data_IF_815940956850
#
_entry.id   IF_815940956850
#
_cell.length_a   1.000
_cell.length_b   1.000
_cell.length_c   1.000
_cell.angle_alpha   90.00
_cell.angle_beta   90.00
_cell.angle_gamma   90.00
#
_symmetry.space_group_name_H-M   'P 1'
#
loop_
_entity.id
_entity.type
_entity.pdbx_description
1 polymer ?
#
# COMPACT_ATOMS: atom_id res chain seq x y z
N UNK A 1 -0.58 -15.57 -9.21
CA UNK A 1 -1.39 -15.94 -8.67
C UNK A 1 -2.96 -15.80 -9.80
N UNK A 2 -4.10 -16.01 -9.69
CA UNK A 2 -5.09 -16.29 -10.49
C UNK A 2 -5.37 -14.90 -11.70
N UNK A 3 -5.50 -13.86 -10.78
CA UNK A 3 -5.36 -12.79 -11.67
C UNK A 3 -4.24 -12.43 -12.59
N UNK A 4 -2.87 -12.76 -12.19
CA UNK A 4 -1.89 -12.34 -13.33
C UNK A 4 -2.04 -13.54 -14.24
N UNK A 5 -2.55 -14.64 -14.27
CA UNK A 5 -2.78 -15.81 -15.26
C UNK A 5 -3.89 -15.01 -16.12
N UNK A 6 -5.27 -14.77 -15.32
CA UNK A 6 -5.83 -13.94 -16.62
C UNK A 6 -5.38 -12.76 -16.86
N UNK A 7 -4.60 -12.38 -17.16
CA UNK A 7 -3.92 -11.14 -17.74
C UNK A 7 -2.89 -12.01 -18.79
N UNK A 8 -2.31 -12.59 -18.29
CA UNK A 8 -1.50 -13.21 -19.53
C UNK A 8 -2.23 -14.05 -20.46
N UNK A 9 -2.86 -14.66 -20.28
CA UNK A 9 -4.35 -15.35 -20.89
C UNK A 9 -5.19 -14.10 -21.84
N UNK A 10 -5.20 -12.99 -21.97
CA UNK A 10 -6.17 -11.95 -22.29
C UNK A 10 -5.17 -11.20 -23.65
N UNK A 11 -4.10 -11.84 -23.59
CA UNK A 11 -3.13 -11.39 -24.46
C UNK A 11 -2.66 -9.79 -24.57
N UNK A 12 -1.82 -9.24 -25.05
CA UNK A 12 -1.27 -8.04 -25.23
C UNK A 12 -2.26 -6.64 -25.69
N UNK A 13 -3.06 -7.26 -26.82
CA UNK A 13 -4.28 -6.52 -27.59
C UNK A 13 -5.21 -6.18 -26.41
N UNK A 14 -5.30 -6.76 -25.58
CA UNK A 14 -6.61 -6.53 -24.50
C UNK A 14 -6.18 -5.28 -23.66
N UNK A 15 -5.10 -5.98 -23.00
CA UNK A 15 -4.17 -5.45 -21.77
C UNK A 15 -2.92 -4.26 -21.87
N UNK A 16 -2.65 -4.33 -23.19
CA UNK A 16 -1.87 -3.24 -23.31
C UNK A 16 -0.56 -4.00 -23.47
N UNK A 17 0.11 -3.71 -24.40
CA UNK A 17 1.78 -4.22 -24.34
C UNK A 17 2.49 -3.83 -22.73
N UNK A 18 2.40 -2.68 -22.28
CA UNK A 18 3.33 -2.52 -21.08
C UNK A 18 2.96 -3.47 -20.17
N UNK A 19 1.58 -3.51 -19.85
CA UNK A 19 0.59 -4.27 -18.75
C UNK A 19 1.58 -5.90 -19.11
N UNK A 20 1.00 -6.30 -20.34
CA UNK A 20 1.41 -7.64 -21.07
C UNK A 20 3.31 -8.45 -19.75
N UNK A 21 3.80 -7.14 -20.79
CA UNK A 21 5.63 -7.38 -20.71
C UNK A 21 5.21 -7.04 -19.22
N UNK A 22 4.75 -6.74 -18.07
CA UNK A 22 5.27 -6.41 -16.81
C UNK A 22 4.50 -7.82 -16.13
N UNK A 23 3.58 -8.52 -16.68
CA UNK A 23 3.04 -8.96 -16.02
C UNK A 23 4.07 -10.92 -16.53
N UNK A 24 4.42 -10.65 -17.59
CA UNK A 24 5.26 -11.44 -18.47
C UNK A 24 6.59 -11.63 -16.67
N UNK A 25 6.98 -10.27 -16.88
CA UNK A 25 8.27 -10.08 -15.86
C UNK A 25 8.07 -11.03 -14.21
N UNK A 26 6.75 -10.24 -14.13
CA UNK A 26 5.88 -10.77 -12.67
C UNK A 26 5.95 -12.34 -12.65
N UNK A 27 5.60 -12.03 -13.27
CA UNK A 27 5.39 -14.36 -13.69
C UNK A 27 7.08 -14.92 -13.36
N UNK A 28 8.00 -14.65 -14.01
CA UNK A 28 9.34 -15.02 -14.31
C UNK A 28 10.41 -14.63 -12.90
N UNK A 29 10.05 -13.29 -12.05
CA UNK A 29 11.00 -12.55 -11.63
C UNK A 29 10.25 -13.11 -10.24
N UNK A 30 8.83 -13.30 -10.25
CA UNK A 30 8.36 -13.31 -8.47
C UNK A 30 7.95 -12.06 -8.75
N UNK A 31 6.94 -11.75 -7.21
CA UNK A 31 5.66 -10.65 -7.15
C UNK A 31 7.16 -9.53 -6.13
N UNK A 32 5.90 -8.26 -5.81
CA UNK A 32 6.86 -7.79 -4.77
C UNK A 32 7.82 -8.57 -3.78
N UNK A 33 8.60 -8.06 -3.72
CA UNK A 33 9.97 -8.47 -2.40
C UNK A 33 9.56 -8.16 -1.36
N UNK A 34 9.30 -9.22 -0.66
CA UNK A 34 9.25 -9.32 1.34
C UNK A 34 9.31 -8.23 1.79
N UNK A 35 11.12 -8.04 1.23
CA UNK A 35 12.18 -7.36 2.08
C UNK A 35 11.40 -5.50 1.94
N UNK A 36 10.37 -5.64 1.04
CA UNK A 36 9.80 -4.01 1.12
C UNK A 36 8.92 -3.97 2.35
N UNK A 37 8.06 -4.99 2.74
CA UNK A 37 7.18 -4.76 3.98
C UNK A 37 8.37 -5.17 5.50
N UNK A 38 9.37 -5.34 5.11
CA UNK A 38 10.27 -5.87 6.24
C UNK A 38 10.86 -4.72 6.67
N UNK A 39 11.98 -3.98 5.88
CA UNK A 39 12.05 -2.39 5.93
C UNK A 39 11.52 -1.91 6.50
N UNK A 40 9.58 -1.88 5.93
CA UNK A 40 9.04 -0.76 6.52
C UNK A 40 8.73 -1.15 7.91
N UNK A 41 8.94 -2.35 8.08
CA UNK A 41 8.28 -2.79 9.78
C UNK A 41 9.47 -2.57 10.44
N UNK A 42 10.72 -2.59 10.39
CA UNK A 42 12.13 -2.21 10.90
C UNK A 42 12.07 -0.89 11.39
N UNK A 43 11.64 0.30 9.86
CA UNK A 43 11.67 1.75 10.20
C UNK A 43 10.60 2.22 11.41
N UNK A 44 9.39 1.80 11.11
CA UNK A 44 8.13 1.72 12.26
C UNK A 44 8.85 1.43 13.56
N UNK A 45 9.47 0.31 13.90
CA UNK A 45 9.75 -0.06 14.95
C UNK A 45 10.89 1.09 15.84
N UNK A 46 11.40 1.57 14.66
CA UNK A 46 12.76 2.66 15.29
C UNK A 46 12.27 4.08 15.58
N UNK A 47 12.99 4.42 16.28
CA UNK A 47 13.19 6.19 16.06
C UNK A 47 12.97 7.28 15.04
N UNK A 48 13.55 6.40 14.13
CA UNK A 48 13.46 7.45 12.62
C UNK A 48 12.09 7.77 12.32
N UNK A 49 11.07 6.79 12.83
CA UNK A 49 9.49 6.90 12.38
C UNK A 49 8.70 7.69 13.51
N UNK A 50 9.48 8.27 14.63
CA UNK A 50 8.94 9.02 15.51
C UNK A 50 8.28 10.34 15.29
N UNK A 51 6.85 10.24 15.30
CA UNK A 51 5.59 11.40 15.12
C UNK A 51 5.23 10.81 13.76
N UNK A 52 5.55 9.83 13.03
CA UNK A 52 4.44 9.08 11.94
C UNK A 52 3.22 8.50 12.59
N UNK A 53 2.23 9.18 12.72
CA UNK A 53 1.19 8.34 13.21
C UNK A 53 -0.21 8.25 12.58
N UNK A 54 -0.90 7.26 12.92
CA UNK A 54 -2.47 7.28 11.76
C UNK A 54 -2.46 7.44 9.97
N UNK A 55 -0.94 6.83 9.82
CA UNK A 55 -1.32 6.55 8.32
C UNK A 55 -0.73 5.38 8.09
N UNK A 56 -1.85 5.43 6.70
CA UNK A 56 -1.79 3.73 5.52
C UNK A 56 -0.79 4.22 4.94
N UNK A 57 0.17 3.46 4.81
CA UNK A 57 1.72 3.20 4.28
C UNK A 57 1.99 1.98 3.41
N UNK A 58 1.62 2.17 2.14
CA UNK A 58 2.24 1.42 0.84
C UNK A 58 3.61 1.27 0.78
N UNK A 59 4.37 -0.43 1.56
CA UNK A 59 5.64 -0.53 1.61
C UNK A 59 6.75 -0.32 0.22
N UNK A 60 5.86 -0.69 -0.88
CA UNK A 60 6.53 -0.46 -2.36
C UNK A 60 6.03 0.69 -3.21
N UNK A 61 5.41 1.77 -2.84
CA UNK A 61 4.86 3.38 -3.56
C UNK A 61 4.92 4.19 -2.59
N UNK A 62 5.13 4.30 -1.45
CA UNK A 62 5.21 5.37 -0.47
C UNK A 62 6.88 5.42 -0.15
N UNK A 63 7.16 7.03 -0.41
CA UNK A 63 8.50 7.39 -0.16
C UNK A 63 8.19 7.63 1.42
N UNK A 64 8.47 6.62 2.48
CA UNK A 64 8.36 6.22 3.53
C UNK A 64 9.40 7.07 4.15
N UNK A 65 10.84 6.70 3.85
CA UNK A 65 11.77 6.95 4.07
C UNK A 65 12.01 8.21 4.59
N UNK A 66 11.46 8.92 3.55
CA UNK A 66 11.84 10.39 3.79
C UNK A 66 10.74 11.10 4.54
N UNK A 67 9.57 10.94 5.03
CA UNK A 67 8.43 11.20 6.01
C UNK A 67 8.98 11.72 6.86
N UNK A 68 10.06 11.65 7.59
CA UNK A 68 10.83 12.23 9.23
C UNK A 68 11.12 13.75 8.55
N UNK A 69 11.35 14.12 7.62
CA UNK A 69 12.05 15.22 6.93
C UNK A 69 10.53 15.98 6.84
N UNK A 70 9.41 15.50 6.59
CA UNK A 70 8.05 16.28 6.59
C UNK A 70 7.03 15.82 7.29
N UNK A 71 7.24 15.79 9.03
CA UNK A 71 6.57 15.58 10.06
C UNK A 71 5.50 16.43 10.45
N UNK A 72 6.13 17.55 10.05
CA UNK A 72 4.86 18.69 10.10
C UNK A 72 3.49 18.95 9.51
N UNK A 73 3.83 18.61 8.10
CA UNK A 73 3.09 18.73 6.97
C UNK A 73 1.96 17.30 7.04
N UNK A 74 2.70 16.13 7.29
CA UNK A 74 1.87 14.97 7.84
C UNK A 74 1.31 15.22 9.09
N UNK A 75 1.79 16.27 10.22
CA UNK A 75 0.86 16.02 10.92
C UNK A 75 -0.38 17.02 10.69
N UNK A 76 -0.17 17.63 10.55
CA UNK A 76 -1.56 18.71 9.80
C UNK A 76 -2.44 18.50 8.94
N UNK A 77 -2.38 17.82 8.28
CA UNK A 77 -2.76 17.67 6.85
C UNK A 77 -3.24 15.78 7.19
N UNK A 78 -4.88 15.42 6.72
CA UNK A 78 -5.31 14.44 6.40
C UNK A 78 -4.64 13.24 5.45
N UNK A 79 -3.76 13.85 4.59
CA UNK A 79 -2.79 12.29 4.06
C UNK A 79 -1.78 11.36 4.11
N UNK A 80 -2.57 10.35 3.52
CA UNK A 80 -2.26 9.02 4.02
C UNK A 80 -3.45 8.65 5.01
N UNK A 81 -4.33 9.37 5.49
CA UNK A 81 -4.95 8.88 6.65
C UNK A 81 -6.26 8.04 6.20
N UNK A 82 -6.61 7.11 6.76
CA UNK A 82 -8.18 6.73 6.68
C UNK A 82 -9.00 7.05 6.96
N UNK A 83 -10.44 7.42 6.62
CA UNK A 83 -11.36 7.50 7.33
C UNK A 83 -12.29 6.52 7.64
N UNK A 84 -12.10 6.05 8.91
CA UNK A 84 -13.33 4.81 9.11
C UNK A 84 -14.85 5.31 9.34
N UNK A 85 -15.70 3.89 8.93
CA UNK A 85 -16.57 4.48 8.51
C UNK A 85 -17.45 3.57 10.37
N UNK A 86 -17.94 3.68 10.98
CA UNK A 86 -18.62 3.12 12.32
C UNK A 86 -20.24 2.11 11.76
N UNK A 87 -20.23 1.12 12.66
CA UNK A 87 -21.32 0.64 12.40
C UNK A 87 -22.59 1.23 12.69
N UNK A 88 -22.40 2.20 13.23
CA UNK A 88 -23.89 3.33 13.32
C UNK A 88 -24.34 4.46 11.64
N UNK A 89 -22.95 4.04 11.57
CA UNK A 89 -23.08 4.96 9.86
C UNK A 89 -23.55 3.79 8.78
N UNK A 90 -23.68 2.22 9.31
CA UNK A 90 -24.84 1.53 8.32
C UNK A 90 -26.02 0.97 8.92
N UNK A 91 -26.33 1.59 10.36
CA UNK A 91 -27.48 1.00 10.97
C UNK A 91 -26.98 -0.47 11.63
N UNK A 92 -25.91 -0.69 11.57
CA UNK A 92 -25.31 -1.95 12.60
C UNK A 92 -25.38 -1.32 14.09
N UNK A 93 -26.21 -1.88 14.99
CA UNK A 93 -26.33 -1.41 16.66
C UNK A 93 -25.49 -2.41 17.77
N UNK A 94 -24.44 -3.25 17.26
CA UNK A 94 -23.30 -4.06 17.52
C UNK A 94 -21.92 -3.82 17.32
N UNK A 95 -21.92 -2.67 16.78
CA UNK A 95 -20.90 -1.97 16.05
C UNK A 95 -19.34 -0.91 16.52
N UNK A 96 -20.29 -0.29 17.56
CA UNK A 96 -20.01 0.54 18.02
C UNK A 96 -20.41 0.44 20.19
N UNK A 97 -19.60 1.40 21.05
CA UNK A 97 -20.15 1.18 21.93
C UNK A 97 -20.75 2.82 22.43
#
# INVERSE_FOLDING_TARGET
TKMLQEVLDSGPEKVGKDVYENALNQKNNGGTPLKLGADLAVFLASSASDGITGKLISAPWDKWMDWPKHLNELGISDVYSLRRIVGRDRGFDWGDV
#
